data_IF_364858781327
#
_entry.id   IF_364858781327
#
_cell.length_a   1.000
_cell.length_b   1.000
_cell.length_c   1.000
_cell.angle_alpha   90.00
_cell.angle_beta   90.00
_cell.angle_gamma   90.00
#
_symmetry.space_group_name_H-M   'P 1'
#
loop_
_entity.id
_entity.type
_entity.pdbx_description
1 polymer ?
#
# COMPACT_ATOMS: atom_id res chain seq x y z
N UNK A 1 9.17 7.15 -4.27
CA UNK A 1 9.90 7.79 -5.95
C UNK A 1 11.13 6.89 -6.45
N UNK A 2 12.09 6.52 -6.07
CA UNK A 2 13.05 5.24 -6.98
C UNK A 2 12.66 3.98 -7.33
N UNK A 3 11.62 3.39 -7.11
CA UNK A 3 10.86 2.43 -7.83
C UNK A 3 10.59 2.91 -9.49
N UNK A 4 9.28 4.52 -8.92
CA UNK A 4 8.74 4.83 -9.98
C UNK A 4 9.79 5.26 -11.17
N UNK A 5 11.08 6.15 -11.10
CA UNK A 5 11.50 6.23 -11.56
C UNK A 5 12.79 4.88 -12.56
N UNK A 6 12.79 4.18 -11.88
CA UNK A 6 13.31 2.73 -12.57
C UNK A 6 12.06 2.33 -13.70
N UNK A 7 10.79 2.58 -13.13
CA UNK A 7 9.96 2.04 -14.45
C UNK A 7 9.80 3.02 -15.24
N UNK A 8 9.80 4.15 -15.43
CA UNK A 8 9.79 5.06 -16.18
C UNK A 8 11.18 4.82 -17.17
N UNK A 9 12.54 4.45 -16.40
CA UNK A 9 13.75 4.28 -17.47
C UNK A 9 13.28 3.37 -18.26
N UNK A 10 12.60 2.30 -17.29
CA UNK A 10 12.70 1.20 -18.64
C UNK A 10 11.19 1.18 -19.72
N UNK A 11 10.42 2.06 -19.03
CA UNK A 11 9.28 2.46 -20.19
C UNK A 11 9.80 3.25 -21.56
N UNK A 12 10.82 4.24 -21.09
CA UNK A 12 11.44 4.91 -22.36
C UNK A 12 12.29 4.00 -23.09
N UNK A 13 12.68 2.98 -22.96
CA UNK A 13 13.39 1.91 -23.98
C UNK A 13 12.39 1.67 -25.13
N UNK A 14 11.05 1.53 -25.10
CA UNK A 14 10.15 1.44 -26.20
C UNK A 14 10.11 0.16 -27.04
N UNK A 15 10.01 -0.55 -25.62
CA UNK A 15 10.02 -2.17 -26.11
C UNK A 15 8.52 -2.36 -26.11
N UNK A 16 7.90 -3.45 -27.59
CA UNK A 16 6.23 -3.38 -27.26
C UNK A 16 6.13 -4.33 -26.15
N UNK A 17 4.67 -4.48 -25.68
CA UNK A 17 4.65 -5.70 -24.53
C UNK A 17 4.85 -6.68 -25.11
N UNK A 18 4.43 -7.19 -26.22
CA UNK A 18 3.88 -8.63 -26.65
C UNK A 18 5.51 -9.00 -27.18
N UNK A 19 6.66 -8.34 -27.42
CA UNK A 19 7.68 -8.53 -27.81
C UNK A 19 8.42 -9.87 -27.92
N UNK A 20 7.86 -10.28 -26.58
CA UNK A 20 8.30 -12.01 -25.74
C UNK A 20 6.57 -13.03 -26.20
N UNK A 21 5.70 -12.98 -26.52
CA UNK A 21 4.69 -13.31 -26.80
C UNK A 21 4.94 -14.84 -26.67
N UNK A 22 5.64 -14.98 -28.07
CA UNK A 22 6.15 -16.41 -28.68
C UNK A 22 7.11 -17.32 -28.03
N UNK A 23 7.80 -16.73 -26.75
CA UNK A 23 8.85 -17.27 -26.04
C UNK A 23 8.38 -17.95 -25.07
N UNK A 24 8.68 -19.00 -24.73
CA UNK A 24 8.23 -20.03 -23.72
C UNK A 24 8.72 -19.13 -22.49
N UNK A 25 8.01 -18.93 -21.15
CA UNK A 25 8.14 -18.19 -19.99
C UNK A 25 9.69 -18.90 -19.57
N UNK A 26 9.71 -19.94 -18.73
CA UNK A 26 11.14 -20.83 -18.71
C UNK A 26 11.95 -20.32 -18.87
N UNK A 27 12.11 -19.71 -20.30
CA UNK A 27 13.59 -19.54 -21.33
C UNK A 27 13.64 -18.43 -20.68
N UNK A 28 12.59 -17.13 -21.06
CA UNK A 28 12.81 -16.18 -20.92
C UNK A 28 13.23 -15.91 -19.27
N UNK A 29 12.92 -16.95 -18.05
CA UNK A 29 13.25 -16.52 -16.62
C UNK A 29 14.94 -17.01 -16.96
N UNK A 30 15.01 -18.05 -17.81
CA UNK A 30 16.80 -18.24 -17.84
C UNK A 30 17.11 -16.98 -17.72
N UNK A 31 16.91 -16.48 -19.42
CA UNK A 31 17.44 -15.29 -20.28
C UNK A 31 18.09 -14.21 -19.33
N UNK A 32 17.01 -13.63 -18.54
CA UNK A 32 16.84 -12.85 -17.48
C UNK A 32 17.80 -12.71 -16.52
N UNK A 33 17.97 -14.49 -15.64
CA UNK A 33 18.46 -14.75 -14.33
C UNK A 33 20.37 -14.36 -15.09
N UNK A 34 20.31 -14.66 -16.00
CA UNK A 34 21.78 -14.78 -16.90
C UNK A 34 21.87 -12.90 -17.23
N UNK A 35 21.11 -12.77 -17.68
CA UNK A 35 21.34 -10.84 -17.92
C UNK A 35 21.48 -10.04 -16.58
N UNK A 36 20.78 -10.51 -15.45
CA UNK A 36 20.69 -9.72 -14.35
C UNK A 36 22.46 -10.13 -13.91
N UNK A 37 22.97 -11.53 -13.82
CA UNK A 37 24.03 -11.70 -13.04
C UNK A 37 25.56 -11.18 -13.99
N UNK A 38 25.35 -10.77 -15.26
CA UNK A 38 26.41 -10.58 -16.35
C UNK A 38 26.59 -9.32 -15.88
N UNK A 39 27.94 -8.96 -16.09
CA UNK A 39 28.97 -7.96 -16.06
C UNK A 39 28.56 -7.12 -17.32
N UNK A 40 27.74 -5.71 -17.07
CA UNK A 40 28.33 -4.79 -18.25
C UNK A 40 28.85 -4.94 -19.18
N UNK A 41 30.26 -5.08 -18.94
CA UNK A 41 31.90 -5.06 -19.88
C UNK A 41 31.42 -6.32 -20.55
N UNK A 42 31.52 -7.52 -20.07
CA UNK A 42 31.15 -8.81 -20.51
C UNK A 42 29.69 -8.91 -21.43
N UNK A 43 28.35 -8.46 -21.13
CA UNK A 43 27.60 -8.37 -22.18
C UNK A 43 27.58 -7.08 -23.46
N UNK A 44 28.22 -6.57 -23.38
CA UNK A 44 29.24 -5.61 -24.34
C UNK A 44 29.94 -6.17 -25.65
N UNK A 45 30.57 -7.34 -25.07
CA UNK A 45 31.33 -8.30 -25.69
C UNK A 45 30.51 -9.33 -26.56
N UNK A 46 29.31 -9.29 -26.26
CA UNK A 46 28.49 -10.62 -26.57
C UNK A 46 27.87 -10.12 -28.26
N UNK A 47 28.15 -11.27 -29.20
CA UNK A 47 27.78 -10.48 -30.36
C UNK A 47 25.97 -9.63 -30.43
N UNK A 48 25.78 -9.03 -31.21
CA UNK A 48 24.64 -7.38 -31.46
C UNK A 48 23.40 -8.50 -31.14
N UNK A 49 23.32 -9.53 -31.73
CA UNK A 49 21.93 -10.35 -31.56
C UNK A 49 21.67 -10.85 -29.95
N UNK A 50 22.52 -11.85 -29.46
CA UNK A 50 22.87 -11.56 -28.05
C UNK A 50 22.74 -10.80 -27.21
N UNK A 51 23.26 -9.93 -27.58
CA UNK A 51 23.40 -8.78 -26.22
C UNK A 51 21.90 -7.80 -26.09
N UNK A 52 21.51 -7.45 -27.81
CA UNK A 52 20.22 -6.66 -27.74
C UNK A 52 18.72 -7.79 -26.76
N UNK A 53 18.97 -9.02 -27.06
CA UNK A 53 18.13 -9.92 -26.71
C UNK A 53 18.20 -9.72 -25.20
N UNK A 54 19.24 -10.31 -24.37
CA UNK A 54 19.40 -10.41 -23.09
C UNK A 54 19.09 -8.90 -22.32
N UNK A 55 19.58 -7.84 -23.07
CA UNK A 55 19.17 -6.41 -22.36
C UNK A 55 17.40 -6.46 -22.89
N UNK A 56 16.99 -6.56 -23.82
CA UNK A 56 15.51 -6.36 -23.81
C UNK A 56 14.53 -7.10 -23.00
N UNK A 57 15.24 -8.24 -22.67
CA UNK A 57 14.66 -9.47 -21.70
C UNK A 57 14.35 -9.01 -20.14
N UNK A 58 15.68 -8.29 -19.84
CA UNK A 58 16.02 -7.64 -18.69
C UNK A 58 15.34 -6.29 -18.47
N UNK A 59 14.44 -5.48 -19.45
CA UNK A 59 14.11 -4.23 -19.33
C UNK A 59 12.74 -4.63 -19.26
N UNK A 60 12.66 -5.77 -19.92
CA UNK A 60 10.61 -6.16 -20.55
C UNK A 60 10.49 -6.66 -18.73
N UNK A 61 11.20 -7.81 -18.03
CA UNK A 61 10.90 -8.56 -16.99
C UNK A 61 11.09 -7.63 -16.02
N UNK A 62 11.60 -6.39 -16.09
CA UNK A 62 12.34 -5.51 -14.74
C UNK A 62 10.88 -5.02 -14.59
N UNK A 63 10.28 -4.15 -15.59
CA UNK A 63 8.99 -3.27 -15.96
C UNK A 63 7.41 -4.07 -14.98
N UNK A 64 7.74 -5.81 -15.18
CA UNK A 64 6.47 -6.43 -14.77
C UNK A 64 6.85 -6.37 -13.58
N UNK A 65 8.10 -6.66 -12.95
CA UNK A 65 8.20 -7.08 -11.35
C UNK A 65 8.24 -5.12 -10.79
N UNK A 66 8.57 -4.46 -11.10
CA UNK A 66 8.79 -3.07 -10.46
C UNK A 66 7.11 -2.55 -10.55
N UNK A 67 6.46 -2.82 -11.65
CA UNK A 67 4.96 -2.95 -11.55
C UNK A 67 4.44 -3.77 -10.18
N UNK A 68 4.44 -5.03 -10.20
CA UNK A 68 4.28 -6.15 -9.20
C UNK A 68 3.99 -5.25 -7.88
N UNK A 69 5.43 -4.94 -7.71
CA UNK A 69 6.34 -4.55 -6.38
C UNK A 69 5.48 -3.20 -5.73
N UNK A 70 4.78 -2.02 -6.68
CA UNK A 70 4.08 -0.63 -6.51
C UNK A 70 2.81 -1.15 -6.33
N UNK A 71 2.34 -2.40 -7.17
CA UNK A 71 0.74 -2.75 -6.46
C UNK A 71 0.87 -3.31 -5.49
N UNK A 72 1.41 -3.87 -5.15
CA UNK A 72 1.47 -4.76 -3.53
C UNK A 72 1.65 -3.62 -2.98
N UNK A 73 2.55 -2.09 -2.94
CA UNK A 73 2.57 -0.91 -2.12
C UNK A 73 1.50 -0.37 -1.82
N UNK A 74 0.60 -0.24 -3.23
CA UNK A 74 -0.70 0.40 -3.12
C UNK A 74 -1.77 -0.50 -2.27
N UNK A 75 -1.65 -1.94 -2.55
CA UNK A 75 -2.78 -2.97 -1.92
C UNK A 75 -2.41 -2.43 -0.13
N UNK A 76 -1.71 -2.32 0.12
CA UNK A 76 -0.93 -2.13 1.63
C UNK A 76 -1.19 -0.62 2.08
N UNK A 77 -1.09 0.35 1.19
CA UNK A 77 -1.55 1.47 1.46
C UNK A 77 -3.29 1.42 1.80
N UNK A 78 -3.90 0.90 1.11
CA UNK A 78 -5.39 0.74 0.71
C UNK A 78 -5.91 0.35 2.54
N UNK A 79 -5.67 -0.83 2.51
CA UNK A 79 -5.33 -1.27 4.08
C UNK A 79 -5.04 -0.87 5.07
N UNK A 80 -4.30 -0.21 5.03
CA UNK A 80 -4.01 0.84 6.08
C UNK A 80 -4.72 1.78 6.59
N UNK A 81 -5.65 2.85 4.93
CA UNK A 81 -6.13 3.34 5.23
C UNK A 81 -7.64 2.83 5.91
N UNK A 82 -7.64 1.41 5.39
CA UNK A 82 -9.47 1.03 6.17
C UNK A 82 -9.23 0.81 7.51
N UNK A 83 -8.22 0.14 7.88
CA UNK A 83 -7.85 0.02 9.13
C UNK A 83 -7.84 1.23 9.97
N UNK A 84 -7.18 1.97 8.94
CA UNK A 84 -7.41 3.56 10.45
C UNK A 84 -9.36 4.05 10.28
N UNK A 85 -9.21 4.22 9.40
CA UNK A 85 -10.68 4.59 9.15
C UNK A 85 -11.73 3.24 10.70
N UNK A 86 -11.80 2.47 10.09
CA UNK A 86 -12.38 1.59 11.12
C UNK A 86 -11.70 1.94 12.35
N UNK A 87 -10.70 2.41 12.78
CA UNK A 87 -9.89 2.34 14.11
C UNK A 87 -10.67 3.66 14.82
N UNK A 88 -10.78 4.92 13.55
CA UNK A 88 -11.46 6.46 14.07
C UNK A 88 -12.86 5.64 14.34
N UNK A 89 -13.93 5.25 13.49
CA UNK A 89 -15.35 5.17 13.60
C UNK A 89 -15.62 4.43 15.03
N UNK A 90 -14.84 3.54 15.59
CA UNK A 90 -14.73 2.63 16.40
C UNK A 90 -14.99 3.80 17.89
N UNK A 91 -13.71 4.37 17.80
CA UNK A 91 -13.46 5.16 19.00
C UNK A 91 -14.21 6.50 18.98
N UNK A 92 -14.76 6.84 17.96
CA UNK A 92 -16.17 7.84 18.36
C UNK A 92 -17.25 7.39 18.29
N UNK A 93 -17.26 5.99 17.93
CA UNK A 93 -18.85 4.79 18.91
C UNK A 93 -18.34 5.05 20.50
N UNK A 94 -17.16 4.32 20.84
CA UNK A 94 -16.80 4.27 22.00
C UNK A 94 -17.37 5.63 22.91
N UNK A 95 -16.51 6.47 22.49
CA UNK A 95 -16.85 7.72 23.29
C UNK A 95 -17.97 8.53 22.96
N UNK A 96 -18.80 8.46 22.43
CA UNK A 96 -20.38 8.26 22.13
C UNK A 96 -20.62 8.20 23.49
N UNK A 97 -20.49 6.45 23.38
CA UNK A 97 -20.97 5.74 24.57
C UNK A 97 -21.11 6.07 26.14
N UNK A 98 -19.89 6.09 26.37
CA UNK A 98 -19.36 6.83 27.19
C UNK A 98 -19.94 8.11 27.81
N UNK A 99 -19.82 9.10 26.65
CA UNK A 99 -20.81 10.12 26.94
C UNK A 99 -22.28 9.91 27.48
N UNK A 100 -22.99 9.14 26.88
CA UNK A 100 -24.45 8.72 26.97
C UNK A 100 -24.62 8.37 28.82
N UNK A 101 -23.62 7.31 29.06
CA UNK A 101 -23.80 6.54 30.31
C UNK A 101 -22.92 7.90 31.41
N UNK A 102 -22.37 8.57 31.08
CA UNK A 102 -21.75 9.81 32.08
C UNK A 102 -23.70 10.76 31.99
N UNK A 103 -24.14 10.62 31.06
CA UNK A 103 -25.59 11.53 31.44
C UNK A 103 -26.47 10.38 32.54
N UNK A 104 -26.50 9.39 32.36
CA UNK A 104 -27.25 8.45 33.53
C UNK A 104 -26.75 8.84 34.88
N UNK A 105 -25.47 8.84 35.60
CA UNK A 105 -24.41 8.94 36.51
C UNK A 105 -25.26 10.41 37.05
N UNK A 106 -25.05 11.10 36.06
CA UNK A 106 -25.96 12.62 36.39
C UNK A 106 -27.13 13.11 36.59
N UNK A 107 -28.04 12.38 35.73
CA UNK A 107 -29.50 12.15 36.07
C UNK A 107 -29.45 11.46 37.22
N UNK A 108 -28.60 10.37 37.82
CA UNK A 108 -28.76 9.93 39.35
C UNK A 108 -28.23 11.12 40.46
N UNK A 109 -27.45 12.07 40.27
CA UNK A 109 -27.00 12.63 41.35
C UNK A 109 -27.92 14.09 40.97
N UNK A 110 -28.49 14.28 40.47
CA UNK A 110 -29.86 15.30 40.09
C UNK A 110 -30.59 14.69 41.13
N UNK A 111 -31.45 13.72 40.65
CA UNK A 111 -32.37 13.08 41.56
C UNK A 111 -32.29 12.98 42.92
N UNK A 112 -31.02 12.40 42.97
CA UNK A 112 -30.62 12.38 44.76
C UNK A 112 -30.55 13.70 45.20
N UNK A 113 -30.16 14.67 44.65
CA UNK A 113 -29.63 16.22 45.07
C UNK A 113 -31.33 16.83 45.17
N UNK A 114 -32.40 16.63 44.47
CA UNK A 114 -33.68 17.39 44.40
C UNK A 114 -34.43 16.12 45.51
N UNK A 115 -34.28 15.10 46.22
CA UNK A 115 -34.85 14.17 46.97
C UNK A 115 -34.49 14.46 48.16
N UNK A 116 -32.91 14.94 48.52
CA UNK A 116 -32.47 15.62 50.21
C UNK A 116 -32.83 16.87 50.07
N UNK A 117 -33.23 17.66 48.97
CA UNK A 117 -33.40 19.08 48.86
C UNK A 117 -34.54 19.62 48.48
N UNK A 118 -35.37 19.00 48.74
CA UNK A 118 -37.14 19.65 47.42
C UNK A 118 -36.80 20.81 47.31
N UNK A 119 -37.23 21.60 48.07
CA UNK A 119 -37.63 23.21 47.73
C UNK A 119 -36.55 23.92 47.58
N UNK A 120 -35.17 23.74 47.31
CA UNK A 120 -33.97 23.87 46.52
C UNK A 120 -33.97 24.09 45.41
N UNK A 121 -33.09 24.98 45.00
CA UNK A 121 -33.15 25.15 43.50
C UNK A 121 -31.57 24.11 43.50
N UNK A 122 -31.97 23.06 42.36
CA UNK A 122 -30.40 21.94 41.81
C UNK A 122 -29.40 23.01 40.80
N UNK A 123 -28.71 23.83 41.55
CA UNK A 123 -27.98 24.22 40.51
C UNK A 123 -26.14 24.57 41.20
N UNK A 124 -25.97 23.37 42.30
CA UNK A 124 -24.75 23.11 42.34
C UNK A 124 -24.28 21.92 42.73
N UNK A 125 -24.04 21.31 41.65
CA UNK A 125 -23.67 19.90 41.46
C UNK A 125 -22.17 19.59 40.98
#
# INVERSE_FOLDING_TARGET
MREIQKLERAWEIGLPDDLFADASERLLARWRVRAAQEYAAWMRKHPRPVRLTLQAVLCWSRSAEITDALVGLLIRLVHKIDAHAGKRVEGELIADLKRIRGKEGLLFSVAKAAAENPDETVRRA
#
